data_IF_580867501065
#
_entry.id   IF_580867501065
#
_cell.length_a   1.000
_cell.length_b   1.000
_cell.length_c   1.000
_cell.angle_alpha   90.00
_cell.angle_beta   90.00
_cell.angle_gamma   90.00
#
_symmetry.space_group_name_H-M   'P 1'
#
loop_
_entity.id
_entity.type
_entity.pdbx_description
1 polymer ?
#
# COMPACT_ATOMS: atom_id res chain seq x y z
N UNK A 1 -4.10 -15.05 -6.53
CA UNK A 1 -5.34 -14.34 -6.67
C UNK A 1 -5.32 -13.20 -8.62
N UNK A 2 -6.62 -12.85 -9.09
CA UNK A 2 -7.01 -12.54 -10.21
C UNK A 2 -7.55 -10.77 -9.46
N UNK A 3 -7.13 -9.98 -10.26
CA UNK A 3 -8.32 -8.55 -9.86
C UNK A 3 -9.03 -8.59 -11.38
N UNK A 4 -10.03 -8.36 -11.22
CA UNK A 4 -10.87 -9.04 -12.41
C UNK A 4 -11.47 -7.39 -13.30
N UNK A 5 -11.71 -6.60 -11.67
CA UNK A 5 -12.17 -5.16 -12.42
C UNK A 5 -10.66 -4.15 -12.81
N UNK A 6 -9.72 -4.54 -12.04
CA UNK A 6 -8.32 -3.97 -12.72
C UNK A 6 -7.89 -4.07 -13.75
N UNK A 7 -8.02 -5.67 -14.26
CA UNK A 7 -7.54 -6.25 -15.33
C UNK A 7 -8.45 -6.45 -16.85
N UNK A 8 -10.04 -5.10 -16.25
CA UNK A 8 -10.77 -5.19 -17.89
C UNK A 8 -10.50 -3.93 -18.55
N UNK A 9 -9.47 -2.86 -17.67
CA UNK A 9 -9.08 -1.95 -18.56
C UNK A 9 -7.39 -1.65 -18.85
N UNK A 10 -6.82 -2.84 -18.14
CA UNK A 10 -5.18 -3.23 -18.19
C UNK A 10 -4.96 -3.17 -19.76
N UNK A 11 -3.98 -2.60 -20.31
CA UNK A 11 -3.38 -3.43 -20.90
C UNK A 11 -2.51 -4.52 -21.28
N UNK A 12 -2.17 -4.80 -19.67
CA UNK A 12 -1.26 -6.17 -19.71
C UNK A 12 -2.54 -6.99 -18.79
N UNK A 13 -2.38 -8.18 -18.36
CA UNK A 13 -3.32 -8.54 -17.43
C UNK A 13 -1.92 -9.02 -16.10
N UNK A 14 -2.17 -8.27 -15.02
CA UNK A 14 -1.71 -8.64 -14.04
C UNK A 14 -2.29 -10.00 -12.90
N UNK A 15 -1.64 -10.66 -12.82
CA UNK A 15 -2.08 -11.75 -11.11
C UNK A 15 -1.29 -11.64 -10.19
N UNK A 16 -1.99 -11.88 -9.13
CA UNK A 16 -1.13 -11.34 -8.08
C UNK A 16 -0.38 -12.95 -7.08
N UNK A 17 0.68 -13.02 -6.33
CA UNK A 17 0.78 -14.12 -5.24
C UNK A 17 0.46 -12.97 -3.66
N UNK A 18 -0.06 -14.30 -3.03
CA UNK A 18 -0.57 -13.60 -1.57
C UNK A 18 0.07 -14.49 -0.63
N UNK A 19 -0.08 -14.09 0.54
CA UNK A 19 0.22 -15.46 2.16
C UNK A 19 1.46 -16.23 1.45
N UNK A 20 2.87 -15.48 1.00
CA UNK A 20 3.72 -16.57 0.50
C UNK A 20 4.60 -16.70 2.05
N UNK A 21 4.26 -18.17 2.53
CA UNK A 21 4.61 -18.92 3.63
C UNK A 21 6.07 -20.11 2.98
N UNK A 22 7.07 -20.03 3.65
CA UNK A 22 8.46 -20.68 3.18
C UNK A 22 9.52 -20.68 4.28
N UNK A 23 9.58 -22.00 4.43
CA UNK A 23 10.97 -22.18 5.13
C UNK A 23 12.35 -21.88 4.24
N UNK A 24 13.04 -21.69 4.96
CA UNK A 24 14.71 -21.50 4.18
C UNK A 24 15.06 -22.30 2.94
N UNK A 25 14.42 -22.52 2.32
CA UNK A 25 14.38 -23.39 0.77
C UNK A 25 14.05 -23.17 -0.48
N UNK A 26 15.35 -22.68 -0.99
CA UNK A 26 14.96 -22.12 -1.88
C UNK A 26 14.57 -22.76 -3.66
N UNK A 27 14.72 -24.32 -3.10
CA UNK A 27 13.66 -25.13 -4.77
C UNK A 27 12.46 -25.06 -4.25
N UNK A 28 11.83 -25.67 -2.87
CA UNK A 28 10.79 -25.19 -2.14
C UNK A 28 9.96 -23.77 -2.93
N UNK A 29 10.80 -22.64 -2.58
CA UNK A 29 10.20 -21.08 -2.66
C UNK A 29 9.94 -21.14 -4.44
N UNK A 30 10.87 -21.94 -5.36
CA UNK A 30 10.85 -21.70 -6.67
C UNK A 30 9.46 -22.65 -7.20
N UNK A 31 9.46 -23.78 -6.57
CA UNK A 31 8.39 -24.61 -6.34
C UNK A 31 6.67 -24.01 -6.35
N UNK A 32 6.63 -23.19 -5.46
CA UNK A 32 5.64 -22.49 -5.19
C UNK A 32 5.22 -21.23 -6.26
N UNK A 33 6.10 -20.54 -6.35
CA UNK A 33 6.27 -19.49 -7.73
C UNK A 33 5.93 -20.30 -8.88
N UNK A 34 6.65 -21.31 -9.82
CA UNK A 34 6.27 -22.43 -10.53
C UNK A 34 4.86 -22.82 -10.11
N UNK A 35 4.46 -23.00 -9.26
CA UNK A 35 3.05 -23.34 -8.76
C UNK A 35 2.10 -22.11 -9.52
N UNK A 36 1.84 -21.43 -8.79
CA UNK A 36 1.39 -20.12 -9.05
C UNK A 36 1.00 -19.46 -10.62
N UNK A 37 2.78 -19.34 -10.82
CA UNK A 37 2.68 -18.58 -12.50
C UNK A 37 1.93 -19.74 -13.43
N UNK A 38 1.84 -20.92 -13.16
CA UNK A 38 0.89 -22.58 -14.02
C UNK A 38 -0.07 -21.79 -13.84
N UNK A 39 -0.72 -21.80 -12.82
CA UNK A 39 -1.85 -21.48 -12.49
C UNK A 39 -2.55 -19.96 -13.20
N UNK A 40 -1.49 -19.39 -13.28
CA UNK A 40 -2.33 -17.62 -13.29
C UNK A 40 -2.29 -17.48 -14.89
N UNK A 41 -1.13 -18.50 -15.52
CA UNK A 41 -1.28 -18.42 -17.40
C UNK A 41 -2.68 -19.11 -17.92
N UNK A 42 -3.11 -20.25 -17.51
CA UNK A 42 -4.61 -20.75 -17.01
C UNK A 42 -5.20 -19.33 -17.66
N UNK A 43 -5.70 -17.97 -16.84
CA UNK A 43 -6.44 -16.98 -17.21
C UNK A 43 -5.78 -16.28 -17.57
N UNK A 44 -4.60 -16.20 -18.78
CA UNK A 44 -4.45 -15.42 -19.40
C UNK A 44 -3.23 -13.83 -19.25
N UNK A 45 -2.34 -14.30 -17.36
CA UNK A 45 -1.95 -13.49 -17.26
C UNK A 45 -0.59 -13.05 -17.59
N UNK A 46 -0.21 -12.03 -17.73
CA UNK A 46 0.96 -11.72 -18.24
C UNK A 46 1.88 -11.39 -17.08
N UNK A 47 1.81 -10.92 -16.29
CA UNK A 47 2.43 -10.32 -15.33
C UNK A 47 1.92 -11.11 -13.83
N UNK A 48 3.09 -10.99 -12.92
CA UNK A 48 2.49 -11.18 -11.90
C UNK A 48 3.13 -10.18 -10.35
N UNK A 49 2.15 -9.96 -9.48
CA UNK A 49 2.77 -9.21 -8.54
C UNK A 49 2.65 -9.88 -7.47
N UNK A 50 3.22 -9.24 -6.01
CA UNK A 50 3.79 -9.94 -5.20
C UNK A 50 5.13 -9.50 -3.96
N UNK A 51 4.54 -9.59 -2.80
CA UNK A 51 3.40 -10.46 -2.17
C UNK A 51 2.33 -9.44 -2.09
N UNK A 52 1.21 -9.85 -2.56
CA UNK A 52 -0.38 -9.01 -1.83
C UNK A 52 -1.46 -9.78 -1.18
N UNK A 53 -1.54 -9.86 -0.02
CA UNK A 53 -2.28 -10.33 1.28
C UNK A 53 -3.32 -10.05 0.48
N UNK A 54 -4.85 -10.63 0.32
CA UNK A 54 -6.43 -10.52 0.27
C UNK A 54 -6.48 -9.61 -1.57
N UNK A 55 -5.52 -8.93 -2.13
CA UNK A 55 -5.48 -8.77 -3.15
C UNK A 55 -5.49 -7.30 -3.15
N UNK A 56 -5.06 -6.76 -1.90
CA UNK A 56 -5.28 -5.14 -1.41
C UNK A 56 -4.19 -4.61 -1.63
N UNK A 57 -3.81 -3.72 -2.53
CA UNK A 57 -2.79 -2.98 -2.88
C UNK A 57 -2.59 -2.05 -2.07
N UNK A 58 -3.09 -1.43 -1.34
CA UNK A 58 -3.26 -0.34 -0.47
C UNK A 58 -3.01 -0.86 1.25
N UNK A 59 -3.12 -2.32 1.61
CA UNK A 59 -2.99 -2.71 2.32
C UNK A 59 -1.93 -4.33 2.50
N UNK A 60 -1.30 -4.71 3.76
CA UNK A 60 -0.73 -5.78 3.38
C UNK A 60 0.23 -6.39 2.07
N UNK A 61 0.23 -5.56 1.88
CA UNK A 61 1.57 -5.55 0.23
C UNK A 61 3.08 -5.54 0.64
N UNK A 62 3.61 -6.22 -0.28
CA UNK A 62 5.13 -5.70 -0.76
C UNK A 62 5.82 -6.77 0.42
N UNK A 63 7.15 -6.79 0.67
CA UNK A 63 8.01 -7.41 1.46
C UNK A 63 8.91 -6.33 2.05
N UNK A 64 9.03 -6.49 3.34
CA UNK A 64 10.31 -5.74 4.17
C UNK A 64 11.83 -6.44 3.84
N UNK A 65 12.35 -5.07 3.30
CA UNK A 65 13.41 -5.29 2.95
C UNK A 65 14.88 -5.02 3.72
N UNK A 66 14.11 -4.30 4.56
CA UNK A 66 14.90 -3.14 5.70
C UNK A 66 14.06 -2.81 6.88
N UNK A 67 14.79 -2.60 7.75
CA UNK A 67 14.28 -1.96 9.36
C UNK A 67 13.86 -3.22 10.22
N UNK A 68 14.49 -4.33 10.20
CA UNK A 68 13.73 -5.49 10.64
C UNK A 68 13.89 -5.52 12.05
N UNK A 69 14.78 -4.87 12.38
CA UNK A 69 14.50 -4.27 14.18
C UNK A 69 13.56 -4.10 15.00
N UNK A 70 12.48 -3.27 14.16
CA UNK A 70 11.04 -2.78 14.75
C UNK A 70 10.24 -3.51 14.09
N UNK A 71 9.18 -3.97 14.49
CA UNK A 71 7.57 -4.55 14.32
C UNK A 71 6.94 -3.44 13.87
N UNK A 72 6.05 -2.99 12.75
CA UNK A 72 5.07 -1.58 12.98
C UNK A 72 4.04 -2.41 12.83
N UNK A 73 2.96 -1.46 13.49
CA UNK A 73 1.31 -1.89 12.94
C UNK A 73 0.94 -1.85 11.70
N UNK A 74 0.20 -2.58 11.05
CA UNK A 74 0.00 -2.76 9.97
C UNK A 74 0.89 -3.28 8.44
N UNK A 75 2.04 -3.19 8.96
CA UNK A 75 3.39 -3.50 7.98
C UNK A 75 3.36 -4.93 7.67
N UNK A 76 3.79 -5.52 6.84
CA UNK A 76 4.46 -6.84 6.50
C UNK A 76 5.90 -6.67 7.03
N UNK A 77 5.52 -8.02 7.66
CA UNK A 77 7.12 -8.83 8.26
C UNK A 77 7.34 -9.83 7.68
N UNK A 78 8.19 -10.39 7.19
CA UNK A 78 8.86 -11.63 6.66
C UNK A 78 10.25 -11.64 7.19
N UNK A 79 10.56 -13.10 6.43
CA UNK A 79 11.85 -13.44 7.30
C UNK A 79 13.24 -12.69 6.23
N UNK A 80 14.25 -12.59 6.40
CA UNK A 80 14.91 -11.52 5.70
C UNK A 80 15.76 -11.99 4.58
N UNK A 81 15.12 -13.72 4.08
CA UNK A 81 16.04 -14.04 3.29
C UNK A 81 14.95 -14.66 2.01
N UNK A 82 13.50 -13.79 2.29
CA UNK A 82 12.47 -13.84 1.40
C UNK A 82 12.62 -13.21 -0.05
N UNK A 83 13.55 -12.33 0.55
CA UNK A 83 13.59 -10.98 -0.38
C UNK A 83 14.81 -11.79 -2.09
N UNK A 84 15.57 -12.63 -1.26
CA UNK A 84 16.70 -13.42 -2.70
C UNK A 84 15.38 -14.41 -3.05
N UNK A 85 14.29 -14.86 -2.31
CA UNK A 85 13.64 -15.64 -3.36
C UNK A 85 12.65 -15.27 -4.30
N UNK A 86 12.54 -13.87 -4.29
CA UNK A 86 11.84 -13.67 -4.94
C UNK A 86 12.62 -12.42 -6.23
N UNK A 87 13.41 -12.19 -5.86
CA UNK A 87 14.88 -11.53 -7.22
C UNK A 87 14.99 -13.46 -7.70
N UNK A 88 15.66 -14.39 -7.27
CA UNK A 88 15.98 -15.12 -7.70
C UNK A 88 15.15 -15.80 -8.70
N UNK A 89 13.37 -15.77 -8.36
CA UNK A 89 12.36 -15.96 -9.15
C UNK A 89 12.16 -15.21 -10.52
N UNK A 90 12.79 -13.70 -10.51
CA UNK A 90 13.02 -12.97 -11.29
C UNK A 90 11.76 -11.45 -11.14
N UNK A 91 11.18 -11.38 -10.09
CA UNK A 91 10.51 -10.07 -9.31
C UNK A 91 11.30 -9.23 -9.19
N UNK A 92 10.91 -7.81 -9.88
CA UNK A 92 11.83 -6.42 -9.28
C UNK A 92 10.96 -5.44 -9.02
N UNK A 93 11.78 -5.17 -8.31
CA UNK A 93 10.79 -4.08 -7.51
C UNK A 93 10.19 -2.89 -8.23
N UNK A 94 8.64 -2.97 -7.83
CA UNK A 94 7.80 -1.39 -8.64
C UNK A 94 7.91 -0.43 -7.78
N UNK A 95 7.90 -0.52 -6.39
CA UNK A 95 7.78 0.54 -5.27
C UNK A 95 8.29 0.39 -4.29
N UNK A 96 9.11 1.24 -3.99
CA UNK A 96 9.75 1.44 -2.62
C UNK A 96 8.66 2.38 -1.43
N UNK A 97 7.91 1.61 -0.32
CA UNK A 97 7.38 2.31 0.66
C UNK A 97 8.66 2.72 1.46
N UNK A 98 8.63 3.72 2.59
CA UNK A 98 9.09 4.04 3.25
C UNK A 98 8.70 4.87 4.71
N UNK A 99 8.45 3.80 5.69
CA UNK A 99 8.28 4.31 7.21
C UNK A 99 9.09 5.39 7.62
N UNK A 100 8.78 6.47 8.01
CA UNK A 100 9.77 7.14 8.95
C UNK A 100 9.16 7.25 10.51
N UNK A 101 10.33 6.52 11.40
CA UNK A 101 10.04 6.89 12.90
C UNK A 101 10.62 8.69 13.37
N UNK A 102 9.73 8.90 13.70
CA UNK A 102 10.22 10.55 14.69
C UNK A 102 9.75 9.85 16.04
N UNK A 103 10.62 10.70 16.95
CA UNK A 103 11.20 11.08 18.32
C UNK A 103 10.66 12.44 18.27
N UNK A 104 8.71 12.14 19.01
CA UNK A 104 8.35 13.60 19.19
C UNK A 104 8.84 14.28 19.93
N UNK A 105 10.04 14.37 20.72
CA UNK A 105 10.54 15.33 21.57
C UNK A 105 11.62 16.20 20.75
N UNK A 106 11.92 15.39 19.63
CA UNK A 106 12.93 16.27 18.65
C UNK A 106 12.64 16.83 17.51
N UNK A 107 11.11 16.61 17.25
CA UNK A 107 10.37 17.60 16.54
C UNK A 107 10.42 18.82 16.80
N UNK A 108 11.34 19.39 15.68
CA UNK A 108 11.18 21.01 15.48
C UNK A 108 9.90 22.00 15.53
N UNK A 109 8.94 22.07 16.50
CA UNK A 109 7.88 22.48 16.33
C UNK A 109 7.80 23.81 15.89
N UNK A 110 8.54 24.68 16.72
CA UNK A 110 8.63 25.82 16.67
C UNK A 110 9.17 26.24 15.03
N UNK A 111 9.99 25.53 13.88
CA UNK A 111 9.80 25.95 12.93
C UNK A 111 8.41 25.51 12.39
N UNK A 112 7.85 24.42 12.59
CA UNK A 112 6.92 23.94 11.65
C UNK A 112 5.77 25.08 12.13
N UNK A 113 5.52 25.81 13.56
CA UNK A 113 4.13 26.65 13.58
C UNK A 113 5.07 27.82 13.21
N UNK A 114 6.37 28.44 12.77
CA UNK A 114 6.55 29.14 11.54
C UNK A 114 6.24 29.18 10.69
N UNK A 115 6.13 28.10 9.92
CA UNK A 115 5.78 27.54 8.24
C UNK A 115 4.23 27.44 8.36
N UNK A 116 3.72 27.13 9.25
CA UNK A 116 2.29 27.17 9.25
C UNK A 116 1.64 28.49 8.74
N UNK A 117 2.13 29.71 9.94
CA UNK A 117 1.65 30.90 10.06
C UNK A 117 2.20 31.34 8.87
N UNK A 118 3.09 31.25 8.37
CA UNK A 118 3.66 31.84 6.85
C UNK A 118 2.44 31.31 5.35
N UNK A 119 1.88 30.27 6.00
CA UNK A 119 0.86 29.16 4.65
C UNK A 119 -0.01 30.10 5.13
N UNK A 120 -0.79 29.87 6.45
CA UNK A 120 -2.22 30.86 6.46
C UNK A 120 -1.95 32.26 6.14
N UNK A 121 -1.07 32.76 6.48
CA UNK A 121 -1.24 34.49 6.09
C UNK A 121 -1.17 34.67 4.54
N UNK A 122 -0.61 33.68 3.65
CA UNK A 122 -0.74 33.41 2.23
C UNK A 122 -2.16 33.20 1.60
N UNK A 123 -2.77 32.11 2.45
CA UNK A 123 -4.04 31.56 1.63
C UNK A 123 -5.20 31.63 2.66
N UNK A 124 -6.45 31.98 1.92
CA UNK A 124 -7.46 31.66 3.30
C UNK A 124 -7.93 30.42 3.23
N UNK A 125 -7.12 29.66 4.41
CA UNK A 125 -7.16 27.88 4.84
C UNK A 125 -8.03 28.43 6.33
N UNK A 126 -9.13 28.19 6.60
CA UNK A 126 -9.48 27.43 7.51
C UNK A 126 -9.31 26.33 8.14
N UNK A 127 -9.30 26.22 9.41
CA UNK A 127 -9.40 25.10 10.19
C UNK A 127 -10.25 24.49 11.18
N UNK A 128 -10.60 23.86 10.55
CA UNK A 128 -11.99 22.94 11.82
C UNK A 128 -11.65 21.66 11.47
N UNK A 129 -12.09 20.82 13.16
CA UNK A 129 -12.12 20.21 13.87
C UNK A 129 -13.49 19.16 13.19
N UNK A 130 -13.30 18.07 13.42
CA UNK A 130 -13.99 17.15 12.96
C UNK A 130 -15.48 17.24 13.97
N UNK A 131 -16.47 17.22 13.52
CA UNK A 131 -17.52 17.08 14.55
C UNK A 131 -17.99 16.01 15.08
N UNK A 132 -18.14 16.05 16.37
CA UNK A 132 -18.35 14.13 16.49
C UNK A 132 -19.66 14.03 17.18
N UNK A 133 -21.02 15.51 16.73
CA UNK A 133 -22.31 14.68 16.38
C UNK A 133 -22.36 14.51 14.99
N UNK A 134 -21.91 15.20 13.89
CA UNK A 134 -21.72 14.57 12.29
C UNK A 134 -20.61 14.12 12.17
N UNK A 135 -20.81 12.83 12.10
CA UNK A 135 -19.38 12.13 11.37
C UNK A 135 -19.48 12.07 10.05
N UNK A 136 -21.13 11.60 9.86
CA UNK A 136 -21.10 11.16 8.14
C UNK A 136 -21.09 12.50 7.40
N UNK A 137 -20.73 13.82 7.74
CA UNK A 137 -20.55 14.95 7.31
C UNK A 137 -19.01 14.91 7.32
N UNK A 138 -17.89 14.89 7.73
CA UNK A 138 -16.55 14.13 8.13
C UNK A 138 -16.45 13.29 7.31
N UNK A 139 -16.78 11.99 7.03
CA UNK A 139 -16.35 10.98 6.44
C UNK A 139 -17.07 11.36 4.59
N UNK A 140 -17.53 11.65 4.96
CA UNK A 140 -18.10 12.81 3.05
C UNK A 140 -16.62 13.74 2.95
N UNK A 141 -16.75 14.80 3.41
CA UNK A 141 -15.50 15.72 2.98
C UNK A 141 -13.91 14.98 3.07
N UNK A 142 -13.40 13.78 4.03
CA UNK A 142 -12.19 12.78 3.85
C UNK A 142 -12.71 12.52 2.58
N UNK A 143 -13.75 11.70 1.99
CA UNK A 143 -13.71 10.90 0.52
C UNK A 143 -13.58 11.93 -0.43
N UNK A 144 -13.93 12.95 -0.26
CA UNK A 144 -14.32 14.39 -1.03
C UNK A 144 -13.02 14.44 -1.38
N UNK A 145 -12.01 14.88 -0.48
CA UNK A 145 -10.46 15.69 -0.26
C UNK A 145 -9.58 14.31 -1.03
N UNK A 146 -9.95 12.87 -0.43
CA UNK A 146 -9.23 11.60 -0.88
C UNK A 146 -9.46 11.22 -2.39
N UNK A 147 -10.70 11.47 -2.54
CA UNK A 147 -10.86 10.92 -3.72
C UNK A 147 -10.03 11.58 -5.50
N UNK A 148 -10.06 13.49 -5.09
CA UNK A 148 -9.45 13.90 -5.58
C UNK A 148 -8.37 13.96 -6.32
N UNK A 149 -7.17 13.84 -4.44
CA UNK A 149 -6.39 13.85 -4.07
C UNK A 149 -5.47 12.58 -5.24
N UNK A 150 -6.26 11.92 -5.11
CA UNK A 150 -5.82 10.06 -5.72
C UNK A 150 -6.34 9.88 -7.06
N UNK A 151 -7.76 10.84 -7.64
CA UNK A 151 -7.88 10.88 -8.92
C UNK A 151 -6.77 9.95 -10.04
N UNK A 152 -5.76 10.68 -10.07
CA UNK A 152 -4.71 10.56 -11.33
C UNK A 152 -3.90 9.32 -10.64
N UNK A 153 -4.45 8.96 -9.67
CA UNK A 153 -2.93 7.37 -9.46
C UNK A 153 -3.30 6.05 -9.96
N UNK A 154 -2.30 5.42 -10.81
CA UNK A 154 -2.59 3.84 -10.82
C UNK A 154 -3.18 3.06 -9.88
N UNK A 155 -4.49 2.26 -10.60
CA UNK A 155 -5.20 1.57 -9.58
C UNK A 155 -6.17 2.26 -8.50
N UNK A 156 -6.26 3.46 -8.68
CA UNK A 156 -7.16 4.08 -8.03
C UNK A 156 -8.52 3.35 -7.68
N UNK A 157 -9.22 3.45 -6.71
CA UNK A 157 -9.96 3.22 -6.62
C UNK A 157 -10.88 4.37 -5.76
N UNK A 158 -12.19 5.02 -6.18
CA UNK A 158 -12.92 5.79 -5.14
C UNK A 158 -13.55 5.05 -3.56
N UNK A 159 -13.29 5.98 -2.94
CA UNK A 159 -13.51 5.37 -0.97
C UNK A 159 -15.01 6.36 -0.93
N UNK A 160 -15.75 5.36 -1.00
CA UNK A 160 -17.20 5.78 0.03
C UNK A 160 -17.24 6.32 1.30
N UNK A 161 -17.86 7.10 1.67
CA UNK A 161 -18.40 7.20 3.12
C UNK A 161 -18.53 6.38 3.78
N UNK A 162 -19.01 5.11 3.25
CA UNK A 162 -19.13 3.73 4.47
C UNK A 162 -17.99 3.00 4.71
N UNK A 163 -16.85 3.32 4.16
CA UNK A 163 -14.93 2.71 4.48
C UNK A 163 -14.81 3.60 5.41
N UNK A 164 -15.21 5.27 6.07
CA UNK A 164 -14.28 6.16 6.65
C UNK A 164 -15.30 5.97 8.08
N UNK A 165 -16.82 5.43 7.88
CA UNK A 165 -17.62 5.56 8.75
C UNK A 165 -17.59 4.32 9.78
N UNK A 166 -17.08 3.50 9.42
CA UNK A 166 -16.77 1.85 10.32
C UNK A 166 -15.68 1.70 10.99
#
# INVERSE_FOLDING_TARGET
>A
FIDHETNKSASIKIGGIGFFDCIRDAELAKSLFDTAQTYLEQFDIQAIDGPICFGERDKFYGLQTYGFDHKLFQENYNPTYYEAFFRDFGFEPFQQMLTFRFISREIPVEKFRKIGERVMARNPIELSYADPSNYMKTAEDICTIYNEAFADYEHYKPVGPEVIYK
#
